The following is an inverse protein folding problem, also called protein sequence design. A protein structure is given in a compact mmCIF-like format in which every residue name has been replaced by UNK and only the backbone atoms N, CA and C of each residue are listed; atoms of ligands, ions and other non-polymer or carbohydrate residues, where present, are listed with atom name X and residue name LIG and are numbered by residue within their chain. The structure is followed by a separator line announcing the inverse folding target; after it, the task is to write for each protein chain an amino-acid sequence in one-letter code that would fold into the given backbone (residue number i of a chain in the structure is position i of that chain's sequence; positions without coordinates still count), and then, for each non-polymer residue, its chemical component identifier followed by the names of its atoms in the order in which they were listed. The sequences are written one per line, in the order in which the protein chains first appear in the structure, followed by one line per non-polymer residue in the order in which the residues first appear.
data_IF_293583189867
#
_entry.id   IF_293583189867
#
_cell.length_a   1.000
_cell.length_b   1.000
_cell.length_c   1.000
_cell.angle_alpha   90.00
_cell.angle_beta   90.00
_cell.angle_gamma   90.00
#
_symmetry.space_group_name_H-M   'P 1'
#
loop_
_entity.id
_entity.type
_entity.pdbx_description
1 polymer ?
#
# COMPACT_ATOMS: atom_id res chain seq x y z
N UNK A 1 37.45 -14.48 15.16
CA UNK A 1 36.25 -13.53 15.14
C UNK A 1 35.04 -13.87 14.04
N UNK A 2 34.00 -14.50 13.93
CA UNK A 2 33.43 -14.55 13.32
C UNK A 2 32.58 -13.13 12.70
N UNK A 3 32.74 -12.79 11.78
CA UNK A 3 31.76 -11.61 11.30
C UNK A 3 30.21 -12.01 11.33
N UNK A 4 29.60 -11.56 11.97
CA UNK A 4 28.39 -11.33 12.09
C UNK A 4 27.68 -10.86 10.89
N UNK A 5 27.60 -11.96 9.88
CA UNK A 5 26.96 -11.59 8.67
C UNK A 5 25.84 -10.82 9.29
N UNK A 6 25.38 -9.71 8.96
CA UNK A 6 24.25 -8.76 9.40
C UNK A 6 23.16 -9.52 8.40
N UNK A 7 22.26 -10.20 8.58
CA UNK A 7 21.01 -10.58 7.47
C UNK A 7 20.66 -9.58 6.60
N UNK A 8 20.36 -9.49 4.97
CA UNK A 8 20.10 -8.22 4.03
C UNK A 8 18.48 -7.85 4.87
N UNK A 9 18.50 -6.59 4.75
CA UNK A 9 17.07 -6.08 4.78
C UNK A 9 16.24 -6.68 3.80
N UNK A 10 14.44 -6.78 3.90
CA UNK A 10 13.57 -7.09 3.38
C UNK A 10 14.22 -6.33 1.77
N UNK A 11 14.67 -4.72 1.54
CA UNK A 11 14.16 -4.64 0.45
C UNK A 11 15.69 -4.46 -0.08
N UNK A 12 17.18 -4.41 0.57
CA UNK A 12 18.25 -5.73 0.52
C UNK A 12 17.84 -6.54 -0.34
N UNK A 13 17.12 -7.73 -0.12
CA UNK A 13 16.83 -8.83 -0.74
C UNK A 13 16.06 -8.97 -1.68
N UNK A 14 15.03 -7.74 -2.23
CA UNK A 14 14.45 -7.45 -3.41
C UNK A 14 15.64 -7.06 -4.66
N UNK A 15 16.33 -5.75 -3.59
CA UNK A 15 17.28 -5.92 -4.97
C UNK A 15 18.59 -6.36 -5.07
N UNK A 16 19.22 -7.50 -4.55
CA UNK A 16 19.65 -9.03 -4.85
C UNK A 16 18.79 -9.95 -5.91
N UNK A 17 17.55 -9.27 -5.95
CA UNK A 17 16.88 -10.35 -7.35
C UNK A 17 16.40 -9.91 -8.11
N UNK A 18 16.07 -7.97 -8.14
CA UNK A 18 16.08 -7.87 -9.12
C UNK A 18 17.53 -7.39 -9.93
N UNK A 19 18.94 -7.24 -9.21
CA UNK A 19 20.42 -7.20 -9.71
C UNK A 19 20.34 -8.76 -10.49
N UNK A 20 20.27 -9.29 -9.93
CA UNK A 20 20.38 -10.54 -11.08
C UNK A 20 19.50 -10.93 -11.88
N UNK A 21 18.16 -10.38 -12.21
CA UNK A 21 17.07 -10.27 -13.40
C UNK A 21 18.07 -9.00 -14.38
N UNK A 22 18.63 -8.08 -13.94
CA UNK A 22 19.13 -7.61 -15.03
C UNK A 22 20.51 -7.70 -15.53
N UNK A 23 21.07 -8.49 -14.68
CA UNK A 23 22.68 -9.20 -15.43
C UNK A 23 22.34 -9.94 -16.41
N UNK A 24 21.39 -10.69 -16.91
CA UNK A 24 20.48 -10.92 -17.98
C UNK A 24 19.80 -10.35 -18.91
N UNK A 25 19.93 -9.50 -18.79
CA UNK A 25 19.51 -8.17 -19.85
C UNK A 25 20.67 -6.99 -20.29
N UNK A 26 20.27 -6.73 -21.53
CA UNK A 26 20.85 -5.53 -22.35
C UNK A 26 20.11 -4.20 -22.28
N UNK A 27 20.34 -3.80 -20.70
CA UNK A 27 19.07 -2.49 -20.68
C UNK A 27 20.12 -0.83 -20.86
N UNK A 28 19.79 -0.09 -21.93
CA UNK A 28 20.18 1.06 -21.74
C UNK A 28 20.63 2.22 -20.70
N UNK A 29 21.56 2.77 -21.03
CA UNK A 29 22.63 3.13 -19.59
C UNK A 29 21.49 4.21 -18.72
N UNK A 30 21.38 3.74 -17.21
CA UNK A 30 20.20 4.54 -16.27
C UNK A 30 19.15 3.60 -15.98
N UNK A 31 18.59 2.86 -17.21
CA UNK A 31 17.63 2.53 -17.36
C UNK A 31 16.94 1.43 -15.77
N UNK A 32 18.24 0.44 -15.74
CA UNK A 32 18.56 -0.67 -14.39
C UNK A 32 18.54 0.76 -13.23
N UNK A 33 18.54 1.67 -13.08
CA UNK A 33 18.91 2.36 -11.85
C UNK A 33 17.24 3.46 -11.32
N UNK A 34 16.90 3.49 -12.75
CA UNK A 34 15.09 4.33 -13.08
C UNK A 34 14.10 3.26 -12.48
N UNK A 35 14.50 1.87 -12.72
CA UNK A 35 13.46 0.50 -12.23
C UNK A 35 13.83 0.39 -11.33
N UNK A 36 14.51 0.51 -9.86
CA UNK A 36 14.89 -0.25 -9.27
C UNK A 36 14.30 0.75 -7.88
N UNK A 37 14.76 2.56 -8.15
CA UNK A 37 14.43 2.93 -7.20
C UNK A 37 12.86 3.58 -7.04
N UNK A 38 12.35 3.69 -6.10
CA UNK A 38 10.79 4.68 -5.69
C UNK A 38 10.81 5.81 -6.38
N UNK A 39 9.53 5.83 -7.33
CA UNK A 39 9.09 7.23 -7.31
C UNK A 39 9.07 8.14 -6.37
N UNK A 40 8.27 7.95 -5.38
CA UNK A 40 7.98 8.51 -4.13
C UNK A 40 7.40 7.86 -2.83
N UNK A 41 7.96 8.25 -1.67
CA UNK A 41 7.46 7.49 -0.20
C UNK A 41 7.13 8.46 0.65
N UNK A 42 5.87 8.55 1.27
CA UNK A 42 5.27 9.14 2.48
C UNK A 42 5.11 8.46 3.57
N UNK A 43 5.53 9.14 4.33
CA UNK A 43 5.56 8.74 5.88
C UNK A 43 4.32 10.28 6.13
N UNK A 44 3.34 9.45 6.89
CA UNK A 44 2.26 10.07 7.47
C UNK A 44 1.75 9.44 9.17
N UNK A 45 2.05 10.88 9.45
CA UNK A 45 1.52 10.78 10.96
C UNK A 45 0.30 11.39 11.09
N UNK A 46 -0.89 10.95 12.54
CA UNK A 46 -1.72 11.85 12.72
C UNK A 46 -2.51 11.26 13.42
N UNK A 47 -2.87 11.96 14.58
CA UNK A 47 -3.60 12.00 16.18
C UNK A 47 -4.87 11.56 15.84
N UNK A 48 -5.55 10.26 16.33
CA UNK A 48 -6.80 10.31 16.72
C UNK A 48 -7.41 10.47 18.25
N UNK A 49 -8.22 11.27 18.79
CA UNK A 49 -8.92 10.83 20.04
C UNK A 49 -9.35 9.49 20.09
N UNK A 50 -8.82 8.06 21.01
CA UNK A 50 -9.22 7.45 21.62
C UNK A 50 -9.10 7.19 22.96
N UNK A 51 -9.51 6.77 23.84
CA UNK A 51 -9.44 6.16 25.30
C UNK A 51 -9.46 7.55 25.99
N UNK A 52 -9.80 8.64 25.79
CA UNK A 52 -9.40 9.56 26.46
C UNK A 52 -8.64 10.42 26.04
N UNK A 53 -7.41 10.15 25.50
CA UNK A 53 -6.56 10.85 24.88
C UNK A 53 -5.81 11.03 23.51
N UNK A 54 -5.26 11.76 23.28
CA UNK A 54 -4.54 11.73 21.80
C UNK A 54 -3.56 10.39 21.62
N UNK A 55 -4.01 9.24 20.61
CA UNK A 55 -2.74 8.69 19.99
C UNK A 55 -2.18 8.85 18.63
N UNK A 56 -0.95 8.46 18.87
CA UNK A 56 -0.29 9.16 17.61
C UNK A 56 0.03 8.00 16.60
N UNK A 57 -0.19 7.62 15.27
CA UNK A 57 0.19 6.80 14.27
C UNK A 57 0.93 7.16 13.16
N UNK A 58 2.06 6.34 12.54
CA UNK A 58 2.54 6.80 11.76
C UNK A 58 2.58 5.68 10.57
N UNK A 59 1.88 6.25 9.41
CA UNK A 59 1.32 5.36 8.42
C UNK A 59 2.48 5.11 6.85
N UNK A 60 2.69 4.38 6.38
CA UNK A 60 3.55 4.86 4.95
C UNK A 60 2.67 4.85 3.69
N UNK A 61 2.86 5.28 2.91
CA UNK A 61 2.83 4.95 1.39
C UNK A 61 3.70 5.35 0.37
N UNK A 62 4.29 4.18 -0.66
CA UNK A 62 5.17 4.19 -1.24
C UNK A 62 4.47 3.81 -2.72
N UNK A 63 5.31 4.39 -3.65
CA UNK A 63 4.76 4.69 -5.10
C UNK A 63 6.45 4.22 -5.96
N UNK A 64 6.36 2.79 -6.34
CA UNK A 64 7.79 2.42 -6.51
C UNK A 64 7.94 2.99 -8.56
N UNK A 65 6.44 2.67 -8.85
CA UNK A 65 6.15 2.91 -10.35
C UNK A 65 4.99 3.14 -11.14
N UNK A 66 5.12 4.43 -11.83
CA UNK A 66 3.78 5.04 -12.43
C UNK A 66 4.04 4.74 -14.32
N UNK A 67 4.72 4.49 -14.15
CA UNK A 67 4.74 3.50 -15.73
C UNK A 67 3.64 2.75 -16.13
N UNK A 68 2.78 3.39 -15.32
CA UNK A 68 1.32 2.79 -15.80
C UNK A 68 0.04 3.38 -14.79
N UNK A 69 -1.05 3.70 -15.34
CA UNK A 69 -1.86 3.92 -13.91
C UNK A 69 -3.48 3.21 -13.94
N UNK A 70 -3.81 3.24 -13.27
CA UNK A 70 -3.56 3.49 -11.64
C UNK A 70 -2.24 2.50 -11.05
N UNK A 71 -1.49 3.13 -10.17
CA UNK A 71 -0.60 2.64 -9.78
C UNK A 71 -1.54 1.56 -8.23
N UNK A 72 -1.11 0.46 -7.92
CA UNK A 72 -1.95 -0.70 -7.05
C UNK A 72 -0.59 -1.47 -6.18
N UNK A 73 -1.91 -1.28 -5.09
CA UNK A 73 -0.67 -1.91 -3.54
C UNK A 73 -1.78 -1.89 -2.53
N UNK A 74 -1.08 -3.02 -1.86
CA UNK A 74 -2.07 -3.18 -0.31
C UNK A 74 -1.99 -2.58 0.49
N UNK A 75 -2.45 -2.63 1.70
CA UNK A 75 -2.00 -1.72 2.94
C UNK A 75 -1.94 -2.49 4.26
N UNK A 76 -0.71 -3.08 4.43
CA UNK A 76 -0.91 -3.44 5.59
C UNK A 76 -0.79 -2.83 7.17
N UNK A 77 -1.65 -3.67 7.63
CA UNK A 77 -1.51 -3.10 9.62
C UNK A 77 -0.40 -4.70 10.45
N UNK A 78 0.34 -4.11 10.64
CA UNK A 78 1.70 -4.63 11.63
C UNK A 78 2.45 -3.72 12.56
N UNK A 79 3.18 -3.92 13.50
CA UNK A 79 3.87 -3.54 13.92
C UNK A 79 5.63 -3.74 13.42
N UNK A 80 5.47 -4.79 12.75
CA UNK A 80 6.93 -4.48 11.70
C UNK A 80 7.03 -3.39 10.41
N UNK A 81 5.87 -2.81 10.01
CA UNK A 81 6.05 -1.81 9.29
C UNK A 81 6.26 -0.36 9.62
N UNK A 82 7.27 -0.63 8.06
CA UNK A 82 8.22 0.69 8.10
C UNK A 82 8.73 1.26 6.84
N UNK A 83 9.27 2.05 6.46
CA UNK A 83 9.62 2.84 5.25
C UNK A 83 10.61 1.46 4.53
N UNK A 84 11.31 0.50 4.45
CA UNK A 84 12.25 -0.11 3.82
C UNK A 84 11.69 -1.06 3.79
N UNK A 85 10.38 -1.42 4.44
CA UNK A 85 9.48 -2.66 3.87
C UNK A 85 8.34 -1.88 3.34
N UNK A 86 8.29 -1.03 3.24
CA UNK A 86 6.71 -0.30 2.26
C UNK A 86 6.93 -0.69 1.26
N UNK A 87 8.73 0.25 0.42
CA UNK A 87 9.01 0.56 -0.36
C UNK A 87 9.47 -1.05 -1.07
N UNK A 88 10.10 -1.90 -0.57
CA UNK A 88 10.42 -3.18 -1.26
C UNK A 88 9.24 -3.80 -1.68
N UNK A 89 7.65 -3.72 -0.79
CA UNK A 89 6.78 -4.57 -1.32
C UNK A 89 6.49 -3.39 -2.39
N UNK A 90 6.31 -2.32 -2.63
CA UNK A 90 5.89 -1.32 -3.58
C UNK A 90 6.17 -1.63 -4.86
N UNK A 91 8.06 -2.34 -4.87
CA UNK A 91 8.89 -2.86 -6.36
C UNK A 91 8.40 -4.12 -6.49
N UNK A 92 7.92 -5.04 -5.45
CA UNK A 92 7.64 -6.29 -6.29
C UNK A 92 6.00 -5.87 -6.64
N UNK A 93 5.52 -5.27 -6.04
CA UNK A 93 3.92 -4.85 -6.54
C UNK A 93 3.95 -4.84 -8.21
N UNK A 94 4.86 -3.71 -8.67
CA UNK A 94 5.30 -3.46 -9.89
C UNK A 94 5.79 -4.92 -10.63
N UNK A 95 6.47 -5.07 -10.03
CA UNK A 95 7.07 -6.85 -10.99
C UNK A 95 5.93 -7.76 -11.06
N UNK A 96 5.26 -7.60 -9.96
CA UNK A 96 3.99 -8.75 -9.90
C UNK A 96 3.02 -8.43 -11.07
N UNK A 97 2.79 -7.24 -11.19
CA UNK A 97 1.40 -6.39 -12.28
C UNK A 97 2.37 -6.60 -14.02
N UNK A 98 3.91 -6.35 -13.98
CA UNK A 98 4.47 -6.69 -15.49
C UNK A 98 4.46 -8.09 -15.59
N UNK A 99 4.72 -8.79 -14.72
CA UNK A 99 4.80 -10.77 -15.06
C UNK A 99 3.32 -11.10 -15.54
N UNK A 100 2.49 -10.55 -15.03
CA UNK A 100 0.76 -10.97 -15.04
C UNK A 100 -0.02 -9.86 -16.52
N UNK A 101 0.98 -8.93 -16.93
CA UNK A 101 0.77 -8.43 -18.01
C UNK A 101 -0.60 -7.40 -17.31
N UNK A 102 -0.31 -6.83 -16.33
CA UNK A 102 -1.94 -6.46 -15.92
C UNK A 102 -1.87 -4.67 -15.67
N UNK A 103 -2.10 -3.72 -16.41
CA UNK A 103 -1.73 -2.33 -16.99
C UNK A 103 -2.27 -1.44 -15.31
N UNK A 104 -1.04 -1.92 -14.56
CA UNK A 104 -0.73 -0.82 -13.12
C UNK A 104 0.34 -0.87 -12.96
N UNK A 105 0.75 0.36 -12.08
CA UNK A 105 2.12 0.74 -11.20
C UNK A 105 1.69 0.15 -10.69
N UNK A 106 2.76 -0.32 -9.59
CA UNK A 106 3.29 -0.39 -8.44
C UNK A 106 3.36 0.52 -7.27
N UNK A 107 2.86 0.20 -6.23
CA UNK A 107 2.43 0.86 -4.91
C UNK A 107 2.41 0.07 -3.63
N UNK A 108 2.66 0.44 -2.01
CA UNK A 108 2.27 -0.06 -1.28
C UNK A 108 2.11 0.71 0.04
N UNK A 109 1.80 0.59 0.92
CA UNK A 109 0.84 0.75 1.85
C UNK A 109 1.36 0.06 3.25
N UNK A 110 0.76 0.44 4.24
CA UNK A 110 1.08 0.63 5.57
C UNK A 110 0.85 1.25 6.99
N UNK A 111 0.36 0.91 8.03
CA UNK A 111 0.03 1.72 9.10
C UNK A 111 0.79 0.45 10.07
N UNK A 112 1.84 1.61 11.05
CA UNK A 112 3.05 0.87 12.38
C UNK A 112 1.38 0.25 13.48
N UNK A 113 0.73 -0.57 13.50
CA UNK A 113 0.00 -0.99 14.48
C UNK A 113 -0.64 -2.45 14.33
N UNK A 114 -0.96 -3.27 15.68
CA UNK A 114 -1.53 -4.76 15.82
C UNK A 114 -2.91 -3.84 15.54
N UNK A 115 -4.19 -4.34 14.76
CA UNK A 115 -5.01 -4.28 14.39
C UNK A 115 -6.26 -5.06 15.70
N UNK A 116 -5.28 -6.09 16.62
CA UNK A 116 -6.07 -6.86 17.94
C UNK A 116 -5.97 -5.85 18.83
N UNK A 117 -5.49 -4.81 19.10
CA UNK A 117 -5.23 -3.69 19.89
C UNK A 117 -5.96 -3.03 20.39
N UNK A 118 -7.04 -2.66 19.27
CA UNK A 118 -7.90 -1.84 19.12
C UNK A 118 -9.46 -2.37 18.85
N UNK A 119 -10.34 -2.27 19.83
CA UNK A 119 -11.79 -1.87 19.35
C UNK A 119 -12.12 -2.04 17.51
N UNK A 120 -13.67 -2.65 17.38
CA UNK A 120 -14.05 -2.31 16.36
C UNK A 120 -13.85 -0.85 16.08
N UNK A 121 -14.37 -0.09 16.68
CA UNK A 121 -15.03 1.27 16.48
C UNK A 121 -13.72 2.05 16.53
N UNK A 122 -12.99 2.03 17.44
CA UNK A 122 -11.51 2.53 17.67
C UNK A 122 -10.59 1.84 16.29
N UNK A 123 -10.44 0.87 15.77
CA UNK A 123 -9.83 0.80 14.45
C UNK A 123 -10.58 1.38 13.30
N UNK A 124 -11.97 1.44 13.18
CA UNK A 124 -12.61 1.92 12.18
C UNK A 124 -12.11 3.73 12.28
N UNK A 125 -12.22 4.71 13.14
CA UNK A 125 -11.81 5.96 13.53
C UNK A 125 -10.10 6.13 13.41
N UNK A 126 -9.40 4.95 13.27
CA UNK A 126 -8.34 4.99 12.91
C UNK A 126 -7.96 4.75 11.61
N UNK A 127 -8.62 3.81 10.75
CA UNK A 127 -8.47 3.38 9.51
C UNK A 127 -9.55 4.54 8.79
N UNK A 128 -10.44 5.58 9.02
CA UNK A 128 -10.67 6.69 8.44
C UNK A 128 -10.08 7.82 8.74
N UNK A 129 -9.29 8.04 9.50
CA UNK A 129 -8.50 8.56 9.58
C UNK A 129 -7.22 8.78 9.05
N UNK A 130 -6.15 7.59 8.79
CA UNK A 130 -5.48 7.16 7.78
C UNK A 130 -5.79 7.19 6.48
N UNK A 131 -7.20 7.03 5.95
CA UNK A 131 -7.75 7.00 4.72
C UNK A 131 -8.30 8.91 4.38
N UNK A 132 -8.23 9.35 5.02
CA UNK A 132 -7.83 10.86 5.01
C UNK A 132 -6.68 11.45 4.62
N UNK A 133 -6.30 11.30 5.69
CA UNK A 133 -4.81 11.65 5.28
C UNK A 133 -4.03 10.97 4.19
N UNK A 134 -4.23 9.68 3.40
CA UNK A 134 -3.70 9.45 2.06
C UNK A 134 -4.80 10.14 0.89
N UNK A 135 -6.16 10.15 0.99
CA UNK A 135 -6.80 10.91 0.25
C UNK A 135 -6.69 12.85 -0.32
N UNK A 136 -6.33 13.04 0.89
CA UNK A 136 -6.03 14.75 0.44
C UNK A 136 -4.34 14.60 0.03
N UNK A 137 -4.02 13.89 -0.28
CA UNK A 137 -2.75 14.02 -1.36
C UNK A 137 -2.50 12.96 -2.76
N UNK A 138 -4.17 12.84 -2.77
CA UNK A 138 -4.00 11.72 -4.03
C UNK A 138 -3.35 10.65 -3.57
N UNK A 139 -3.03 10.02 -2.56
CA UNK A 139 -2.80 8.53 -2.30
C UNK A 139 -3.76 7.45 -2.25
N UNK A 140 -4.87 8.06 -2.03
CA UNK A 140 -5.97 7.18 -2.56
C UNK A 140 -6.78 7.77 -3.85
N UNK A 141 -7.00 6.98 -4.48
CA UNK A 141 -7.73 8.02 -5.68
C UNK A 141 -8.11 6.66 -7.16
N UNK A 142 -9.24 7.03 -7.72
CA UNK A 142 -9.34 5.63 -8.50
C UNK A 142 -8.55 5.79 -9.70
N UNK A 143 -8.09 6.92 -10.04
CA UNK A 143 -7.49 6.96 -11.72
C UNK A 143 -5.92 6.69 -11.17
N UNK A 144 -5.13 6.87 -9.88
CA UNK A 144 -3.87 7.14 -10.05
C UNK A 144 -3.43 6.09 -8.70
N UNK A 145 -4.06 5.77 -7.76
CA UNK A 145 -3.73 5.29 -6.59
C UNK A 145 -4.57 4.49 -5.78
N UNK A 146 -4.77 3.09 -6.36
CA UNK A 146 -5.87 2.38 -5.49
C UNK A 146 -5.24 1.31 -4.81
N UNK A 147 -5.61 1.76 -2.94
CA UNK A 147 -4.89 0.32 -2.21
C UNK A 147 -5.96 -0.75 -2.82
N UNK A 148 -5.51 -1.62 -1.62
CA UNK A 148 -6.38 -3.19 -1.41
C UNK A 148 -6.34 -3.59 -0.23
N UNK A 149 -6.57 -4.70 0.11
CA UNK A 149 -6.27 -5.18 1.19
C UNK A 149 -5.27 -6.55 1.41
N UNK A 150 -4.25 -6.00 2.94
CA UNK A 150 -3.18 -6.91 2.81
C UNK A 150 -3.16 -7.49 4.08
N UNK A 151 -2.12 -8.02 4.92
CA UNK A 151 -1.91 -8.36 6.08
C UNK A 151 -2.38 -7.46 7.09
N UNK A 152 -3.29 -7.81 8.10
CA UNK A 152 -3.77 -7.12 9.24
C UNK A 152 -5.11 -6.27 9.06
N UNK A 153 -5.55 -6.52 7.52
CA UNK A 153 -6.57 -5.37 6.85
C UNK A 153 -7.50 -6.12 5.55
N UNK A 154 -8.37 -6.23 5.87
CA UNK A 154 -9.76 -7.07 4.88
C UNK A 154 -10.77 -5.76 4.02
N UNK A 155 -11.86 -6.70 4.13
CA UNK A 155 -12.80 -5.65 3.33
C UNK A 155 -13.73 -5.19 4.31
N UNK A 156 -13.94 -4.64 5.76
CA UNK A 156 -13.93 -4.29 6.18
C UNK A 156 -13.22 -2.81 6.23
N UNK A 157 -11.97 -2.96 6.80
CA UNK A 157 -11.18 -1.47 6.57
C UNK A 157 -11.28 -1.25 5.33
N UNK A 158 -11.16 -2.07 4.05
CA UNK A 158 -11.40 -1.36 2.85
C UNK A 158 -13.05 -0.43 2.25
N UNK A 159 -14.09 -1.02 3.31
CA UNK A 159 -15.18 -0.25 3.06
C UNK A 159 -15.05 0.94 4.10
N UNK A 160 -14.52 1.12 5.05
CA UNK A 160 -14.26 2.22 5.66
C UNK A 160 -13.53 3.31 4.96
N UNK A 161 -12.39 2.91 4.36
CA UNK A 161 -11.62 3.90 3.37
C UNK A 161 -11.78 4.17 2.38
N UNK A 162 -12.79 3.32 1.68
CA UNK A 162 -14.10 3.65 0.41
C UNK A 162 -15.12 4.76 0.64
N UNK A 163 -15.28 4.36 2.04
CA UNK A 163 -16.52 5.03 2.87
C UNK A 163 -16.24 6.65 2.98
N UNK A 164 -14.68 7.10 3.34
CA UNK A 164 -14.29 8.01 3.87
C UNK A 164 -13.88 8.76 2.78
N UNK A 165 -13.17 8.04 1.75
CA UNK A 165 -12.93 9.21 -0.07
C UNK A 165 -13.67 9.86 -0.50
N UNK A 166 -15.04 8.83 -0.42
CA UNK A 166 -16.27 9.32 -0.99
C UNK A 166 -16.90 10.47 -0.02
N UNK A 167 -16.87 10.64 1.27
CA UNK A 167 -17.38 11.76 2.07
C UNK A 167 -16.51 12.62 1.50
N UNK A 168 -15.27 12.74 1.02
CA UNK A 168 -14.04 13.72 0.86
C UNK A 168 -14.13 14.38 -0.51
N UNK A 169 -14.70 13.11 -1.22
CA UNK A 169 -15.05 13.33 -3.05
C UNK A 169 -16.34 13.13 -3.62
N UNK A 170 -17.69 14.10 -2.64
CA UNK A 170 -18.71 13.73 -3.37
C UNK A 170 -19.21 13.76 -4.41
N UNK A 171 -18.14 14.42 -5.74
CA UNK A 171 -18.64 14.44 -6.98
C UNK A 171 -18.17 13.75 -7.95
N UNK A 172 -17.22 12.98 -7.12
CA UNK A 172 -15.90 12.00 -8.22
C UNK A 172 -17.42 10.80 -8.24
N UNK A 173 -17.79 10.74 -9.51
CA UNK A 173 -18.54 9.64 -10.16
C UNK A 173 -17.53 7.83 -9.99
N UNK A 174 -16.52 7.78 -10.06
CA UNK A 174 -15.23 6.82 -10.10
C UNK A 174 -15.43 6.65 -8.65
N UNK A 175 -15.97 7.05 -7.78
CA UNK A 175 -15.31 7.82 -6.35
C UNK A 175 -15.28 5.57 -5.53
N UNK A 176 -16.34 4.97 -6.20
CA UNK A 176 -16.41 3.40 -5.98
C UNK A 176 -14.86 2.61 -6.32
N UNK A 177 -14.29 2.99 -7.21
CA UNK A 177 -12.91 2.58 -7.81
C UNK A 177 -11.93 3.18 -6.85
N UNK A 178 -11.96 3.85 -6.20
CA UNK A 178 -10.92 3.92 -5.42
C UNK A 178 -9.96 3.11 -4.50
N UNK A 179 -10.63 1.93 -4.08
CA UNK A 179 -10.07 0.82 -3.54
C UNK A 179 -11.08 -0.28 -3.92
N UNK A 180 -10.28 -1.89 -4.10
CA UNK A 180 -10.07 -3.20 -4.34
C UNK A 180 -10.54 -3.77 -3.11
N UNK A 181 -11.37 -4.74 -3.14
CA UNK A 181 -11.44 -5.67 -2.03
C UNK A 181 -12.37 -5.03 -0.78
N UNK A 182 -13.37 -4.38 -1.08
CA UNK A 182 -13.95 -3.99 -0.43
C UNK A 182 -15.49 -5.04 -0.60
N UNK A 183 -16.13 -5.11 0.50
CA UNK A 183 -17.59 -5.79 0.07
C UNK A 183 -18.57 -5.64 -0.84
N UNK A 184 -19.14 -6.66 -1.38
CA UNK A 184 -19.66 -6.75 -2.68
C UNK A 184 -21.03 -5.02 -2.74
N UNK A 185 -21.65 -5.20 -1.33
CA UNK A 185 -22.68 -4.52 -1.15
C UNK A 185 -22.09 -2.87 -0.84
N UNK A 186 -20.39 -2.85 -0.66
CA UNK A 186 -20.15 -1.54 -0.72
C UNK A 186 -19.47 -1.19 -2.48
N UNK A 187 -19.77 -1.70 -3.23
CA UNK A 187 -19.42 -2.05 -4.67
C UNK A 187 -18.50 -2.62 -5.01
N UNK A 188 -18.06 -3.91 -3.90
CA UNK A 188 -16.64 -4.78 -4.55
C UNK A 188 -17.08 -5.83 -5.76
N UNK A 189 -16.55 -6.42 -5.98
CA UNK A 189 -16.32 -7.86 -7.15
C UNK A 189 -16.80 -8.90 -6.25
N UNK A 190 -17.73 -10.19 -6.36
CA UNK A 190 -17.84 -11.35 -6.30
C UNK A 190 -16.41 -11.77 -6.82
N UNK A 191 -16.10 -13.36 -5.79
CA UNK A 191 -15.29 -14.19 -6.20
C UNK A 191 -14.04 -13.89 -5.68
N UNK A 192 -13.31 -12.73 -5.45
CA UNK A 192 -12.01 -12.15 -4.77
C UNK A 192 -11.31 -13.09 -4.12
N UNK A 193 -12.36 -13.86 -3.21
CA UNK A 193 -12.12 -14.48 -2.32
C UNK A 193 -11.65 -15.94 -2.59
N UNK A 194 -12.37 -16.46 -3.38
CA UNK A 194 -12.49 -17.53 -4.36
C UNK A 194 -10.69 -17.28 -5.06
N UNK A 195 -10.44 -16.50 -5.69
CA UNK A 195 -9.23 -16.14 -6.08
C UNK A 195 -8.16 -15.94 -6.06
N UNK A 196 -8.21 -15.98 -4.56
CA UNK A 196 -7.21 -15.92 -3.68
C UNK A 196 -7.07 -17.11 -2.99
N UNK A 197 -7.65 -18.21 -2.78
CA UNK A 197 -7.28 -19.60 -2.41
C UNK A 197 -6.25 -20.53 -3.08
#
# INVERSE_FOLDING_TARGET
MSADKKEPSFRESVDLMFNRAVALMDLSPGLEEKIRVCNATYTVRFGVRLRGQIQTFTGYRSVHSEHMDPVKGGIRYAMAVNQDEVEALAALMTFKCAVVEVPCGGSKGGLRIDPREWEEDELELITRRFAYELAKRDLIHPSQNVPAPDMGTGEREMAWMADQYRRMNTTDINSRACVTGKPVNAGGIQGRTAATG
#
